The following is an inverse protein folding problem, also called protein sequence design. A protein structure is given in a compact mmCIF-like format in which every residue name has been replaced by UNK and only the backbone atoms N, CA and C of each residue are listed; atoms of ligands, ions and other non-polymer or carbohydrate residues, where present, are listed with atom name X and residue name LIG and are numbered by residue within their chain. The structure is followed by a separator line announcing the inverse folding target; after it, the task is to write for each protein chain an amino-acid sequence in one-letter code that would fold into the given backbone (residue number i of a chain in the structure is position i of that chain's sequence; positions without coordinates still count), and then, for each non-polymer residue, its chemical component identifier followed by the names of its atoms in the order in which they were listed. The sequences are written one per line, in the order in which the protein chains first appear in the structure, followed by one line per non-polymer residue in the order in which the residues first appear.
data_IF_823709773200
#
_entry.id   IF_823709773200
#
_cell.length_a   1.000
_cell.length_b   1.000
_cell.length_c   1.000
_cell.angle_alpha   90.00
_cell.angle_beta   90.00
_cell.angle_gamma   90.00
#
_symmetry.space_group_name_H-M   'P 1'
#
loop_
_entity.id
_entity.type
_entity.pdbx_description
1 polymer ?
#
# COMPACT_ATOMS: atom_id res chain seq x y z
N UNK A 1 26.38 8.22 1.57
CA UNK A 1 26.06 7.17 2.13
C UNK A 1 24.65 7.39 2.50
N UNK A 2 24.23 6.24 2.53
CA UNK A 2 22.31 6.06 3.43
C UNK A 2 21.98 6.87 4.47
N UNK A 3 21.17 7.52 4.44
CA UNK A 3 20.96 7.72 5.92
C UNK A 3 19.35 7.10 6.24
N UNK A 4 19.19 6.81 7.62
CA UNK A 4 18.23 6.18 7.82
C UNK A 4 16.85 7.19 7.76
N UNK A 5 15.54 6.38 6.65
CA UNK A 5 14.04 7.48 6.70
C UNK A 5 13.69 7.28 7.75
N UNK A 6 13.19 9.26 8.31
CA UNK A 6 12.62 9.33 9.11
C UNK A 6 11.66 9.98 8.57
N UNK A 7 10.41 9.99 9.73
CA UNK A 7 8.75 10.68 9.23
C UNK A 7 9.14 11.72 9.00
N UNK A 8 9.81 12.68 9.43
CA UNK A 8 9.98 13.90 9.01
C UNK A 8 10.59 14.56 7.79
N UNK A 9 11.49 13.35 7.58
CA UNK A 9 11.84 13.26 5.73
C UNK A 9 10.43 13.42 4.88
N UNK A 10 9.46 13.22 5.08
CA UNK A 10 8.44 12.97 4.62
C UNK A 10 8.10 14.02 3.26
N UNK A 11 8.40 15.62 3.77
CA UNK A 11 7.96 16.68 3.02
C UNK A 11 9.18 17.11 2.06
N UNK A 12 10.63 16.49 2.58
CA UNK A 12 11.47 16.97 1.42
C UNK A 12 11.56 15.57 0.50
N UNK A 13 11.61 14.76 0.75
CA UNK A 13 11.07 13.46 -0.26
C UNK A 13 10.04 13.28 -1.23
N UNK A 14 8.99 13.84 -0.80
CA UNK A 14 7.66 14.08 -1.90
C UNK A 14 8.05 14.41 -2.84
N UNK A 15 8.75 15.07 -3.29
CA UNK A 15 9.17 16.31 -4.80
C UNK A 15 9.50 14.63 -5.93
N UNK A 16 10.33 13.89 -5.27
CA UNK A 16 10.64 12.86 -6.23
C UNK A 16 9.37 11.97 -6.09
N UNK A 17 8.11 11.88 -5.73
CA UNK A 17 6.78 10.89 -5.92
C UNK A 17 5.91 11.72 -6.85
N UNK A 18 6.23 13.11 -6.60
CA UNK A 18 5.42 13.93 -7.69
C UNK A 18 5.18 13.19 -9.17
N UNK A 19 5.90 12.99 -9.81
CA UNK A 19 6.42 12.32 -11.28
C UNK A 19 6.40 11.09 -11.52
N UNK A 20 6.50 9.95 -9.87
CA UNK A 20 6.59 8.62 -10.33
C UNK A 20 5.88 8.06 -11.01
N UNK A 21 5.77 7.16 -11.31
CA UNK A 21 4.71 6.57 -12.16
C UNK A 21 4.68 5.07 -12.17
N UNK A 22 5.64 4.23 -11.09
CA UNK A 22 5.40 3.27 -10.88
C UNK A 22 4.10 2.42 -9.81
N UNK A 23 3.66 1.24 -10.99
CA UNK A 23 2.03 1.34 -10.50
C UNK A 23 1.83 0.32 -9.06
N UNK A 24 2.67 -0.01 -7.94
CA UNK A 24 2.64 -0.86 -7.44
C UNK A 24 2.78 -0.03 -6.03
N UNK A 25 1.63 -0.63 -5.07
CA UNK A 25 1.83 0.18 -3.57
C UNK A 25 3.29 0.48 -3.13
N UNK A 26 4.18 -0.18 -2.97
CA UNK A 26 5.26 0.05 -2.65
C UNK A 26 6.32 1.15 -2.77
N UNK A 27 5.80 2.17 -3.81
CA UNK A 27 5.87 3.05 -4.30
C UNK A 27 5.56 4.21 -3.51
N UNK A 28 4.74 4.10 -3.14
CA UNK A 28 4.01 5.11 -2.05
C UNK A 28 4.84 5.63 -0.76
N UNK A 29 5.50 7.08 -0.74
CA UNK A 29 5.97 7.15 0.19
C UNK A 29 5.82 7.25 1.82
N UNK A 30 3.99 6.95 1.55
CA UNK A 30 3.66 7.23 2.83
C UNK A 30 3.68 5.30 3.65
N UNK A 31 3.28 5.07 2.86
CA UNK A 31 3.11 2.97 3.39
C UNK A 31 5.08 3.11 3.31
N UNK A 32 5.82 3.52 2.83
CA UNK A 32 6.98 3.45 3.18
C UNK A 32 7.53 3.52 4.57
N UNK A 33 7.08 5.00 4.63
CA UNK A 33 7.64 5.68 6.00
C UNK A 33 6.60 4.96 7.05
N UNK A 34 5.70 4.76 6.90
CA UNK A 34 4.92 3.48 7.85
C UNK A 34 5.26 2.36 8.16
N UNK A 35 5.94 1.49 7.39
CA UNK A 35 6.44 0.32 7.90
C UNK A 35 7.87 0.13 8.12
N UNK A 36 8.50 1.24 8.19
CA UNK A 36 9.60 1.71 8.41
C UNK A 36 9.76 1.20 10.29
N UNK A 37 10.97 0.39 10.37
CA UNK A 37 11.32 0.17 11.90
C UNK A 37 10.52 -1.24 11.87
N UNK A 38 9.73 -2.03 11.02
CA UNK A 38 9.83 -3.24 11.89
C UNK A 38 10.67 -4.31 11.28
N UNK A 39 9.70 -4.94 9.83
CA UNK A 39 10.92 -5.71 9.46
C UNK A 39 11.84 -5.26 8.85
N UNK A 40 11.81 -3.88 7.89
CA UNK A 40 13.06 -3.57 7.74
C UNK A 40 13.46 -2.22 8.57
N UNK A 41 14.30 -1.45 7.96
CA UNK A 41 14.66 -0.14 8.24
C UNK A 41 14.84 0.54 7.10
N UNK A 42 13.92 1.32 6.51
CA UNK A 42 13.74 2.01 5.49
C UNK A 42 14.97 2.95 5.68
N UNK A 43 15.98 3.34 4.43
CA UNK A 43 16.82 4.18 4.37
C UNK A 43 16.76 4.75 2.68
N UNK A 44 17.79 6.20 2.50
CA UNK A 44 17.85 6.65 1.49
C UNK A 44 18.85 7.21 1.39
N UNK A 45 19.45 7.63 -0.04
CA UNK A 45 20.38 8.58 -0.71
C UNK A 45 20.05 9.55 -1.88
N UNK A 46 19.77 10.92 -2.09
CA UNK A 46 19.73 11.74 -2.93
C UNK A 46 21.23 11.62 -3.62
N UNK A 47 21.52 11.50 -5.52
CA UNK A 47 22.46 11.65 -5.71
C UNK A 47 22.04 12.59 -6.98
N UNK A 48 22.07 13.70 -6.96
CA UNK A 48 21.75 15.29 -7.53
C UNK A 48 20.24 14.53 -7.54
N UNK A 49 19.24 14.68 -8.93
CA UNK A 49 18.16 14.57 -8.57
C UNK A 49 17.42 13.30 -8.63
N UNK A 50 18.18 12.11 -8.63
CA UNK A 50 18.12 10.70 -8.12
C UNK A 50 17.91 10.24 -6.72
N UNK A 51 16.75 10.04 -6.15
CA UNK A 51 16.54 9.20 -5.05
C UNK A 51 16.76 7.57 -4.96
N UNK A 52 17.37 6.84 -4.11
CA UNK A 52 17.28 5.70 -3.90
C UNK A 52 16.59 5.51 -2.73
N UNK A 53 15.74 4.58 -2.43
CA UNK A 53 15.71 3.83 -1.46
C UNK A 53 15.96 2.81 -1.19
N UNK A 54 15.98 2.09 0.00
CA UNK A 54 16.87 0.94 0.59
C UNK A 54 16.21 0.70 1.58
N UNK A 55 16.00 -0.86 1.19
CA UNK A 55 15.42 -1.59 2.69
C UNK A 55 16.37 -2.52 3.52
N UNK A 56 16.54 -2.27 4.27
CA UNK A 56 17.32 -3.26 5.25
C UNK A 56 17.15 -3.88 6.14
N UNK A 57 16.51 -5.65 6.12
CA UNK A 57 16.12 -5.95 6.78
C UNK A 57 16.46 -6.24 8.12
N UNK A 58 15.95 -6.22 9.75
CA UNK A 58 16.14 -5.82 10.55
C UNK A 58 17.16 -7.44 11.16
N UNK A 59 17.08 -8.66 11.11
CA UNK A 59 17.15 -9.70 11.23
C UNK A 59 18.63 -10.60 10.49
N UNK A 60 18.26 -9.70 8.90
CA UNK A 60 19.78 -10.12 8.28
C UNK A 60 19.68 -8.61 7.32
N UNK A 61 20.57 -7.80 7.45
CA UNK A 61 20.92 -6.55 7.40
C UNK A 61 21.57 -6.97 6.05
N UNK A 62 22.88 -8.29 5.78
CA UNK A 62 23.22 -8.16 4.55
C UNK A 62 22.30 -8.45 3.33
N UNK A 63 21.03 -8.63 3.72
CA UNK A 63 20.07 -9.00 2.41
C UNK A 63 19.27 -7.39 2.29
N UNK A 64 20.01 -6.67 2.37
CA UNK A 64 19.62 -5.31 2.40
C UNK A 64 19.48 -5.35 0.50
N UNK A 65 18.26 -4.27 0.03
CA UNK A 65 17.47 -4.31 -1.15
C UNK A 65 17.22 -2.87 -1.74
N UNK A 66 17.36 -2.72 -2.50
CA UNK A 66 16.67 -0.84 -3.61
C UNK A 66 15.20 -1.27 -3.91
N UNK A 67 14.79 -0.41 -3.88
CA UNK A 67 13.44 -0.42 -5.03
C UNK A 67 14.04 0.76 -6.11
N UNK A 68 13.37 0.32 -7.28
CA UNK A 68 14.12 1.55 -7.98
C UNK A 68 13.96 2.65 -8.07
N UNK A 69 15.00 3.53 -8.50
CA UNK A 69 15.14 4.58 -8.19
C UNK A 69 13.92 5.57 -8.79
N UNK A 70 14.08 6.89 -7.93
CA UNK A 70 12.99 7.73 -8.45
C UNK A 70 13.60 8.69 -8.63
N UNK A 71 13.20 10.02 -9.94
CA UNK A 71 14.13 11.24 -10.42
C UNK A 71 12.99 12.39 -9.95
N UNK A 72 13.64 13.88 -9.85
CA UNK A 72 12.50 14.79 -9.42
C UNK A 72 12.01 15.19 -11.16
N UNK A 73 11.90 14.66 -12.02
CA UNK A 73 11.99 14.71 -13.61
C UNK A 73 11.72 13.09 -13.74
N UNK A 74 10.79 12.60 -14.86
CA UNK A 74 10.42 11.73 -15.56
C UNK A 74 11.59 11.16 -16.32
N UNK A 75 12.06 10.26 -15.32
CA UNK A 75 13.32 9.56 -16.05
C UNK A 75 13.20 8.12 -16.62
N UNK A 76 13.53 7.48 -17.36
CA UNK A 76 13.59 6.24 -17.50
C UNK A 76 14.69 5.11 -17.08
N UNK A 77 15.41 4.73 -16.62
CA UNK A 77 16.27 3.85 -15.86
C UNK A 77 17.25 2.68 -16.52
N UNK A 78 17.65 2.87 -17.13
CA UNK A 78 18.08 1.76 -18.07
C UNK A 78 18.74 0.45 -17.17
N UNK A 79 18.60 -0.65 -17.67
CA UNK A 79 19.25 -1.95 -17.18
C UNK A 79 20.60 -1.86 -16.53
N UNK A 80 21.58 -1.33 -17.39
CA UNK A 80 22.92 -1.53 -17.06
C UNK A 80 22.99 -0.10 -16.18
N UNK A 81 22.47 1.59 -16.00
CA UNK A 81 22.22 2.32 -15.04
C UNK A 81 21.95 1.55 -13.72
N UNK A 82 20.83 1.05 -13.73
CA UNK A 82 20.90 0.16 -12.29
C UNK A 82 21.66 -0.95 -11.57
N UNK A 83 22.29 -1.51 -12.55
CA UNK A 83 23.51 -2.60 -12.47
C UNK A 83 24.80 -1.85 -11.84
N UNK A 84 24.96 -0.57 -12.55
CA UNK A 84 26.26 0.02 -12.08
C UNK A 84 25.76 1.01 -10.86
N UNK A 85 24.67 1.57 -10.76
CA UNK A 85 24.03 1.78 -9.29
C UNK A 85 23.96 1.29 -8.33
N UNK A 86 23.71 -0.07 -8.25
CA UNK A 86 23.61 -1.42 -7.03
C UNK A 86 24.62 -1.49 -6.58
N UNK A 87 25.71 -1.78 -7.95
CA UNK A 87 26.83 -2.03 -7.71
C UNK A 87 27.58 -1.09 -7.31
N UNK A 88 27.94 0.54 -6.99
CA UNK A 88 28.24 1.56 -6.81
C UNK A 88 27.57 1.51 -4.94
N UNK A 89 26.57 1.09 -4.64
CA UNK A 89 25.94 1.37 -3.36
C UNK A 89 26.31 0.06 -2.52
N UNK A 90 26.84 -1.36 -3.26
CA UNK A 90 27.17 -2.15 -2.57
C UNK A 90 25.51 -3.09 -2.13
N UNK A 91 24.89 -3.17 -3.38
CA UNK A 91 23.42 -3.99 -3.70
C UNK A 91 23.73 -4.55 -4.88
N UNK A 92 22.80 -5.82 -4.39
CA UNK A 92 23.03 -7.01 -5.54
C UNK A 92 21.06 -6.77 -5.82
N UNK A 93 20.37 -6.47 -5.07
CA UNK A 93 18.99 -6.87 -5.42
C UNK A 93 18.31 -5.27 -5.88
N UNK A 94 17.35 -4.84 -6.60
CA UNK A 94 16.36 -4.27 -6.64
C UNK A 94 14.86 -5.46 -6.35
N UNK A 95 13.94 -5.17 -5.59
CA UNK A 95 12.71 -5.47 -4.80
C UNK A 95 11.51 -4.39 -5.53
N UNK A 96 10.39 -5.28 -5.47
CA UNK A 96 9.17 -4.65 -5.91
C UNK A 96 9.08 -3.76 -7.15
N UNK A 97 10.18 -4.40 -8.43
CA UNK A 97 9.78 -4.06 -9.74
C UNK A 97 8.63 -4.36 -10.72
N UNK A 98 7.77 -3.32 -10.92
CA UNK A 98 6.63 -3.61 -11.48
C UNK A 98 6.46 -3.78 -12.62
N UNK A 99 5.44 -5.19 -13.72
CA UNK A 99 6.07 -5.48 -14.25
C UNK A 99 6.13 -4.21 -15.85
N UNK A 100 5.52 -3.43 -15.83
CA UNK A 100 5.77 -2.86 -16.77
C UNK A 100 7.47 -1.93 -16.75
N UNK A 101 8.05 -1.71 -15.58
CA UNK A 101 9.49 -1.78 -16.13
C UNK A 101 10.12 -2.54 -17.13
N UNK A 102 9.66 -4.01 -16.99
CA UNK A 102 10.26 -4.92 -17.67
C UNK A 102 9.65 -5.31 -19.17
N UNK A 103 8.37 -4.36 -19.28
CA UNK A 103 8.28 -4.71 -20.40
C UNK A 103 8.56 -2.78 -21.13
N UNK A 104 8.96 -2.37 -20.72
CA UNK A 104 9.45 -0.78 -21.28
C UNK A 104 10.82 -0.78 -21.49
N UNK A 105 11.38 -1.52 -20.67
CA UNK A 105 13.30 -2.21 -20.96
C UNK A 105 13.67 -3.56 -21.76
N UNK A 106 12.62 -3.98 -22.08
CA UNK A 106 13.18 -5.57 -22.95
C UNK A 106 13.72 -6.96 -21.48
N UNK A 107 13.08 -7.70 -21.40
CA UNK A 107 13.74 -8.64 -21.20
C UNK A 107 15.13 -9.26 -21.33
N UNK A 108 15.34 -9.68 -22.62
CA UNK A 108 16.50 -9.64 -23.16
C UNK A 108 17.87 -8.50 -22.73
N UNK A 109 17.37 -7.63 -22.54
CA UNK A 109 18.59 -6.43 -21.90
C UNK A 109 18.27 -6.41 -20.59
N UNK A 110 17.45 -6.80 -19.77
CA UNK A 110 17.38 -6.64 -18.56
C UNK A 110 18.45 -8.23 -18.12
N UNK A 111 17.84 -8.98 -18.79
CA UNK A 111 19.09 -9.95 -18.36
C UNK A 111 20.38 -10.40 -18.48
N UNK A 112 20.57 -8.82 -19.27
CA UNK A 112 22.36 -8.88 -19.34
C UNK A 112 22.86 -8.78 -18.26
N UNK A 113 22.35 -8.10 -17.32
CA UNK A 113 22.55 -7.34 -16.44
C UNK A 113 21.71 -8.21 -15.27
N UNK A 114 20.79 -8.85 -14.96
CA UNK A 114 19.94 -9.11 -13.94
C UNK A 114 19.52 -10.57 -14.27
N UNK A 115 18.96 -11.30 -13.16
CA UNK A 115 18.01 -12.37 -12.88
C UNK A 115 16.63 -11.90 -12.76
N UNK A 116 15.59 -11.67 -13.52
CA UNK A 116 14.69 -11.10 -12.57
C UNK A 116 13.39 -12.62 -12.24
N UNK A 117 12.72 -12.21 -11.39
CA UNK A 117 12.11 -13.39 -10.39
C UNK A 117 10.86 -12.67 -9.96
N UNK A 118 9.40 -12.98 -10.87
CA UNK A 118 8.45 -12.60 -9.64
C UNK A 118 8.53 -13.31 -8.31
N UNK A 119 7.55 -12.27 -7.63
CA UNK A 119 7.43 -11.66 -6.22
C UNK A 119 6.02 -12.45 -6.47
N UNK A 120 5.62 -13.66 -6.08
CA UNK A 120 4.70 -14.83 -5.70
C UNK A 120 3.74 -13.81 -4.71
N UNK A 121 2.67 -13.50 -3.87
CA UNK A 121 2.00 -12.90 -3.46
C UNK A 121 1.72 -11.51 -3.31
N UNK A 122 3.02 -10.70 -3.92
CA UNK A 122 3.28 -9.73 -3.96
C UNK A 122 2.47 -8.50 -5.83
N UNK A 123 1.30 -9.03 -5.89
CA UNK A 123 0.39 -8.56 -7.13
C UNK A 123 -0.53 -7.80 -5.99
N UNK A 124 -0.53 -6.43 -6.94
CA UNK A 124 -1.28 -5.72 -6.56
C UNK A 124 -2.60 -5.59 -7.13
N UNK A 125 -3.57 -5.23 -7.00
CA UNK A 125 -5.04 -5.30 -7.58
C UNK A 125 -5.25 -3.97 -7.42
N UNK A 126 -5.88 -3.58 -8.93
CA UNK A 126 -6.30 -1.62 -9.00
C UNK A 126 -7.57 -1.90 -10.19
N UNK A 127 -8.33 -1.04 -9.03
CA UNK A 127 -10.01 -0.53 -9.24
C UNK A 127 -10.13 0.76 -10.21
N UNK A 128 -11.27 0.95 -10.73
CA UNK A 128 -11.31 2.01 -11.29
C UNK A 128 -12.06 2.41 -10.07
N UNK A 129 -11.80 4.09 -9.41
CA UNK A 129 -12.25 4.24 -8.71
C UNK A 129 -13.83 4.76 -8.85
N UNK A 130 -14.17 5.16 -9.73
CA UNK A 130 -16.01 4.80 -10.15
C UNK A 130 -17.23 3.60 -10.06
N UNK A 131 -15.92 2.71 -10.13
CA UNK A 131 -16.66 0.88 -10.06
C UNK A 131 -16.71 1.14 -8.70
N UNK A 132 -15.90 1.50 -7.90
CA UNK A 132 -15.56 1.12 -6.16
C UNK A 132 -16.96 2.09 -5.42
N UNK A 133 -17.00 3.47 -6.10
CA UNK A 133 -18.05 4.90 -5.31
C UNK A 133 -19.00 4.27 -5.94
N UNK A 134 -19.33 4.17 -7.65
CA UNK A 134 -20.76 3.34 -8.00
C UNK A 134 -21.10 2.11 -7.77
N UNK A 135 -20.20 1.17 -8.02
CA UNK A 135 -20.94 0.05 -7.73
C UNK A 135 -21.64 -0.56 -8.72
N UNK A 136 -22.05 0.80 -9.75
CA UNK A 136 -22.74 -0.03 -11.27
C UNK A 136 -23.39 -1.13 -11.89
N UNK A 137 -23.99 -1.89 -12.36
CA UNK A 137 -24.10 -2.84 -13.20
C UNK A 137 -24.22 -4.14 -12.53
N UNK A 138 -25.02 -5.47 -12.98
CA UNK A 138 -24.77 -6.60 -12.58
C UNK A 138 -23.74 -6.95 -11.45
N UNK A 139 -22.79 -6.91 -11.93
CA UNK A 139 -21.42 -7.68 -11.76
C UNK A 139 -21.39 -6.88 -10.25
N UNK A 140 -21.38 -5.91 -10.09
CA UNK A 140 -21.66 -5.21 -8.17
C UNK A 140 -23.10 -5.85 -7.38
N UNK A 141 -23.80 -6.28 -8.04
CA UNK A 141 -25.44 -6.62 -6.94
C UNK A 141 -24.66 -7.39 -6.20
N UNK A 142 -24.11 -8.16 -5.65
CA UNK A 142 -23.53 -8.57 -4.31
C UNK A 142 -23.16 -7.93 -3.25
N UNK A 143 -22.25 -7.00 -3.91
CA UNK A 143 -21.74 -6.05 -3.37
C UNK A 143 -22.69 -5.24 -2.34
N UNK A 144 -23.88 -4.29 -3.55
CA UNK A 144 -24.52 -3.84 -3.70
C UNK A 144 -26.04 -4.33 -2.39
N UNK A 145 -26.01 -5.52 -2.34
CA UNK A 145 -26.90 -5.92 -1.45
C UNK A 145 -26.27 -6.52 -0.23
N UNK A 146 -25.10 -6.48 -0.01
CA UNK A 146 -24.19 -6.36 1.37
C UNK A 146 -24.59 -5.14 1.69
N UNK A 147 -24.19 -4.05 1.26
CA UNK A 147 -24.42 -2.82 2.01
C UNK A 147 -25.76 -2.57 2.30
N UNK A 148 -26.76 -2.61 1.36
CA UNK A 148 -28.47 -2.93 1.85
C UNK A 148 -28.93 -3.68 2.82
N UNK A 149 -28.23 -4.78 2.97
CA UNK A 149 -28.02 -5.45 4.40
C UNK A 149 -27.64 -4.60 5.48
N UNK A 150 -26.52 -4.30 5.27
CA UNK A 150 -25.95 -3.49 6.37
C UNK A 150 -27.01 -2.04 6.66
N UNK A 151 -27.14 -1.11 5.92
CA UNK A 151 -27.87 0.09 6.00
C UNK A 151 -29.51 -0.67 6.54
N UNK A 152 -29.96 -2.17 6.59
CA UNK A 152 -31.26 -2.30 7.11
C UNK A 152 -31.08 -3.05 8.11
N UNK A 153 -29.70 -3.10 8.97
CA UNK A 153 -29.51 -3.67 10.24
C UNK A 153 -29.35 -1.85 11.03
N UNK A 154 -28.67 -1.03 10.54
CA UNK A 154 -27.80 0.09 11.23
C UNK A 154 -28.77 0.76 10.68
N UNK A 155 -29.60 1.81 11.23
CA UNK A 155 -30.55 2.84 10.29
C UNK A 155 -29.82 3.92 10.09
N UNK A 156 -29.63 4.98 9.17
CA UNK A 156 -28.94 6.09 8.92
C UNK A 156 -28.67 7.00 10.10
N UNK A 157 -29.78 6.90 11.08
CA UNK A 157 -30.08 8.03 12.42
C UNK A 157 -28.57 7.12 13.26
N UNK A 158 -28.21 6.18 12.96
CA UNK A 158 -27.52 5.17 13.94
C UNK A 158 -25.39 5.03 13.66
N UNK A 159 -25.76 5.46 11.84
CA UNK A 159 -24.14 5.58 11.76
C UNK A 159 -23.92 6.66 10.27
N UNK A 160 -22.37 7.25 11.64
CA UNK A 160 -21.68 8.21 10.95
C UNK A 160 -20.42 7.64 10.53
N UNK A 161 -20.21 8.80 9.57
CA UNK A 161 -19.11 8.83 8.37
C UNK A 161 -18.40 9.84 8.80
N UNK A 162 -16.88 9.90 9.19
CA UNK A 162 -16.11 10.97 8.78
C UNK A 162 -14.61 10.81 8.57
N UNK A 163 -14.46 11.73 8.02
CA UNK A 163 -13.00 12.02 7.48
C UNK A 163 -12.29 11.93 8.95
N UNK A 164 -10.93 11.12 8.40
CA UNK A 164 -9.75 10.95 9.75
C UNK A 164 -9.13 12.21 9.68
N UNK A 165 -8.74 12.80 10.96
CA UNK A 165 -7.94 13.65 10.99
C UNK A 165 -7.20 13.21 12.39
N UNK A 166 -6.08 14.17 12.75
CA UNK A 166 -5.38 13.64 14.00
C UNK A 166 -6.27 14.16 15.62
N UNK A 167 -7.65 14.63 15.17
CA UNK A 167 -8.68 14.70 16.39
C UNK A 167 -8.93 13.45 16.75
N UNK A 168 -9.87 12.54 15.68
CA UNK A 168 -10.24 11.20 15.73
C UNK A 168 -9.50 9.95 15.31
N UNK A 169 -8.16 9.66 15.15
CA UNK A 169 -7.41 8.98 14.60
C UNK A 169 -7.13 8.01 16.14
N UNK A 170 -6.88 8.52 17.31
CA UNK A 170 -7.10 7.78 18.40
C UNK A 170 -8.17 6.83 18.70
N UNK A 171 -9.50 7.21 18.27
CA UNK A 171 -10.59 5.95 18.31
C UNK A 171 -10.35 4.69 17.25
N UNK A 172 -9.99 5.01 16.15
CA UNK A 172 -8.73 4.01 15.30
C UNK A 172 -8.19 3.28 16.01
N UNK A 173 -7.30 3.81 16.93
CA UNK A 173 -6.24 3.19 17.61
C UNK A 173 -6.83 2.03 18.18
N UNK A 174 -7.90 2.44 19.11
CA UNK A 174 -8.70 2.06 20.05
C UNK A 174 -9.36 0.65 19.42
N UNK A 175 -9.86 1.15 17.81
CA UNK A 175 -10.81 -0.34 17.42
C UNK A 175 -9.71 -1.14 17.03
N UNK A 176 -8.42 -0.74 16.35
CA UNK A 176 -6.92 -1.44 16.55
C UNK A 176 -6.70 -2.52 17.25
N UNK A 177 -6.75 -1.89 18.44
CA UNK A 177 -6.47 -2.78 19.75
C UNK A 177 -7.53 -3.54 20.31
N UNK A 178 -8.94 -3.17 19.81
CA UNK A 178 -9.75 -4.22 20.34
C UNK A 178 -10.13 -5.48 19.17
N UNK A 179 -9.05 -4.89 18.07
CA UNK A 179 -9.86 -6.19 17.30
C UNK A 179 -8.50 -7.11 17.24
N UNK A 180 -6.99 -6.29 17.44
CA UNK A 180 -5.61 -7.44 18.32
C UNK A 180 -6.38 -8.35 19.65
N UNK A 181 -6.88 -7.33 20.27
CA UNK A 181 -7.40 -8.93 21.33
C UNK A 181 -8.58 -9.99 21.24
N UNK A 182 -9.11 -9.62 20.13
CA UNK A 182 -10.47 -10.52 19.68
C UNK A 182 -9.65 -11.66 18.97
N UNK A 183 -8.79 -11.03 18.26
CA UNK A 183 -7.90 -12.30 17.12
C UNK A 183 -6.47 -12.61 17.87
N UNK A 184 -6.18 -12.76 19.20
CA UNK A 184 -4.93 -13.34 19.91
C UNK A 184 -4.86 -14.35 19.58
N UNK A 185 -5.01 -16.01 18.68
CA UNK A 185 -4.53 -16.81 17.99
C UNK A 185 -3.97 -16.36 16.84
N UNK A 186 -2.79 -15.90 17.14
CA UNK A 186 -2.46 -16.24 15.40
C UNK A 186 -1.82 -17.33 15.14
N UNK A 187 -2.42 -17.77 13.50
CA UNK A 187 -1.90 -18.84 12.87
C UNK A 187 -0.76 -18.95 13.12
N UNK A 188 -0.46 -20.20 13.54
CA UNK A 188 1.43 -20.36 14.15
C UNK A 188 2.07 -19.67 12.48
N UNK A 189 2.96 -19.04 12.78
CA UNK A 189 4.06 -18.29 11.70
C UNK A 189 3.29 -17.19 11.71
N UNK A 190 2.52 -16.32 11.95
CA UNK A 190 1.70 -14.82 11.49
C UNK A 190 1.61 -13.81 12.62
N UNK A 191 2.36 -14.23 13.94
CA UNK A 191 2.61 -13.03 14.87
C UNK A 191 3.29 -11.92 14.45
N UNK A 192 3.96 -12.29 13.57
CA UNK A 192 5.95 -10.93 13.34
C UNK A 192 4.63 -10.34 12.17
N UNK A 193 4.22 -10.68 11.40
CA UNK A 193 3.69 -10.26 10.31
C UNK A 193 2.45 -9.19 11.30
N UNK A 194 1.27 -9.68 11.70
CA UNK A 194 0.55 -9.36 12.17
C UNK A 194 0.84 -7.74 13.21
N UNK A 195 2.11 -7.85 14.57
CA UNK A 195 2.34 -7.08 15.16
C UNK A 195 3.47 -5.67 14.28
N UNK A 196 3.48 -6.48 13.24
CA UNK A 196 4.11 -5.13 11.93
C UNK A 196 2.78 -4.37 11.49
N UNK A 197 1.97 -5.74 10.62
CA UNK A 197 0.68 -4.19 10.21
C UNK A 197 0.14 -3.13 11.22
N UNK A 198 0.34 -4.16 12.47
CA UNK A 198 -0.70 -2.94 13.40
C UNK A 198 0.30 -1.75 14.03
N UNK A 199 1.61 -2.13 14.09
CA UNK A 199 2.78 -0.62 13.80
C UNK A 199 2.81 0.15 13.10
N UNK A 200 2.66 -0.08 11.42
CA UNK A 200 2.27 0.47 10.54
C UNK A 200 0.91 1.06 10.49
N UNK A 201 0.09 0.40 11.03
CA UNK A 201 -1.41 1.54 11.43
C UNK A 201 -1.20 2.55 11.92
N UNK A 202 -0.82 2.16 13.27
CA UNK A 202 0.00 3.04 14.51
C UNK A 202 0.88 3.81 13.79
N UNK A 203 1.61 3.83 13.39
CA UNK A 203 2.32 5.30 12.56
C UNK A 203 1.80 6.10 12.01
N UNK A 204 0.73 5.51 10.94
CA UNK A 204 0.27 6.13 9.99
C UNK A 204 -0.48 6.77 10.13
N UNK A 205 -1.71 6.47 11.91
CA UNK A 205 -2.69 7.13 12.04
C UNK A 205 -2.24 8.25 13.26
N UNK A 206 -0.66 8.15 13.79
CA UNK A 206 -0.05 9.22 14.83
C UNK A 206 1.00 10.44 13.93
N UNK A 207 0.77 9.67 12.57
CA UNK A 207 1.54 10.56 11.50
C UNK A 207 0.70 11.18 10.50
N UNK A 208 -0.87 10.76 10.65
CA UNK A 208 -1.72 11.28 9.20
C UNK A 208 -1.39 12.31 8.75
N UNK A 209 -1.95 13.59 8.89
CA UNK A 209 -1.31 14.58 8.60
C UNK A 209 -0.15 14.94 7.89
N UNK A 210 0.77 14.62 8.41
CA UNK A 210 2.37 14.67 7.93
C UNK A 210 2.39 13.57 7.11
N UNK A 211 1.79 12.66 6.64
CA UNK A 211 1.89 11.44 5.77
C UNK A 211 0.78 11.90 4.43
N UNK A 212 0.10 13.42 4.63
CA UNK A 212 -1.42 13.50 3.68
C UNK A 212 -1.72 12.48 3.54
N UNK A 213 -1.86 11.52 4.34
CA UNK A 213 -2.83 10.54 4.10
C UNK A 213 -4.61 11.05 4.08
N UNK A 214 -5.37 10.01 3.70
CA UNK A 214 -6.99 10.11 3.47
C UNK A 214 -7.63 9.01 3.86
N UNK A 215 -8.66 9.45 4.77
CA UNK A 215 -9.19 8.20 5.20
C UNK A 215 -10.59 8.75 5.54
N UNK A 216 -11.49 7.44 5.90
CA UNK A 216 -12.41 7.60 6.80
C UNK A 216 -12.97 6.40 7.98
N UNK A 217 -13.78 6.82 8.57
CA UNK A 217 -13.99 5.85 9.89
C UNK A 217 -15.49 5.91 9.81
N UNK A 218 -15.75 4.76 10.22
CA UNK A 218 -17.38 4.61 10.52
C UNK A 218 -17.64 4.34 11.95
N UNK A 219 -18.39 4.83 12.56
CA UNK A 219 -19.24 4.80 13.69
C UNK A 219 -20.96 4.28 13.76
N UNK A 220 -20.98 3.39 14.35
CA UNK A 220 -22.07 2.86 15.00
C UNK A 220 -22.52 2.61 16.21
N UNK A 221 -23.76 3.14 16.41
CA UNK A 221 -24.38 3.59 17.70
C UNK A 221 -23.20 4.49 18.70
N UNK A 222 -22.54 5.65 18.47
CA UNK A 222 -21.53 5.96 19.01
C UNK A 222 -20.60 5.30 19.28
N UNK A 223 -20.13 3.99 18.29
CA UNK A 223 -19.10 3.21 19.08
C UNK A 223 -18.14 3.40 17.26
N UNK A 224 -17.25 3.63 17.33
CA UNK A 224 -16.19 3.40 16.26
C UNK A 224 -16.38 1.41 15.54
N UNK A 225 -17.08 1.25 14.78
CA UNK A 225 -16.86 -0.15 13.75
C UNK A 225 -16.17 -0.35 12.45
N UNK A 226 -15.44 0.73 12.13
CA UNK A 226 -14.44 0.59 11.31
C UNK A 226 -13.47 1.82 10.34
N UNK A 227 -12.57 2.05 9.72
CA UNK A 227 -11.57 2.82 9.32
C UNK A 227 -11.02 2.17 8.07
N UNK A 228 -11.14 2.93 7.21
CA UNK A 228 -9.87 2.71 6.34
C UNK A 228 -9.29 4.05 5.66
N UNK A 229 -7.89 3.71 5.54
CA UNK A 229 -7.27 4.59 5.54
C UNK A 229 -5.80 4.23 4.02
N UNK A 230 -5.54 5.32 3.54
CA UNK A 230 -4.71 5.34 2.15
C UNK A 230 -3.63 6.65 1.99
N UNK A 231 -3.06 6.36 0.81
CA UNK A 231 -2.62 7.91 0.82
C UNK A 231 -2.37 7.93 -1.59
N UNK A 232 -1.59 9.19 -1.38
CA UNK A 232 -1.59 9.28 -3.01
C UNK A 232 -0.36 8.25 -3.42
N UNK A 233 -0.39 7.29 -4.37
CA UNK A 233 0.13 6.84 -5.42
C UNK A 233 1.12 7.03 -6.44
N UNK A 234 -0.02 7.87 -7.23
CA UNK A 234 0.81 8.80 -8.79
C UNK A 234 0.16 9.45 -9.04
N UNK A 235 0.01 10.43 -10.30
CA UNK A 235 -0.84 11.32 -10.55
C UNK A 235 -2.43 11.28 -10.28
N UNK A 236 -2.48 9.85 -10.42
CA UNK A 236 -4.12 9.10 -11.13
C UNK A 236 -4.39 8.18 -10.06
N UNK A 237 -3.32 7.73 -9.58
CA UNK A 237 -3.95 6.32 -8.32
C UNK A 237 -3.72 6.25 -7.23
N UNK A 238 -5.04 6.28 -6.27
CA UNK A 238 -4.58 6.28 -4.45
C UNK A 238 -4.35 4.41 -3.91
N UNK A 239 -3.72 4.83 -3.34
CA UNK A 239 -3.49 3.44 -2.70
C UNK A 239 -4.63 3.23 -1.39
N UNK A 240 -5.09 1.98 -0.99
CA UNK A 240 -5.63 1.88 0.23
C UNK A 240 -5.05 0.98 0.91
N UNK A 241 -3.92 1.59 1.85
CA UNK A 241 -3.24 0.65 2.77
C UNK A 241 -3.72 0.06 3.69
N UNK A 242 -4.72 -0.30 4.71
CA UNK A 242 -5.31 -0.52 5.97
C UNK A 242 -6.49 0.02 5.82
N UNK A 243 -7.58 -1.27 5.87
CA UNK A 243 -8.86 -1.10 6.34
C UNK A 243 -9.36 -2.50 7.15
N UNK A 244 -10.08 -1.98 8.38
CA UNK A 244 -10.38 -2.66 9.50
C UNK A 244 -11.14 -2.56 9.86
N UNK A 245 -12.53 -3.17 10.14
CA UNK A 245 -14.08 -3.07 10.34
C UNK A 245 -14.15 -4.32 11.54
N UNK A 246 -15.28 -4.34 12.06
CA UNK A 246 -15.83 -5.43 12.91
C UNK A 246 -16.15 -6.61 12.23
N UNK A 247 -15.73 -7.73 12.33
CA UNK A 247 -15.75 -9.07 11.53
C UNK A 247 -17.44 -9.19 11.35
N UNK A 248 -18.00 -9.24 12.60
CA UNK A 248 -19.18 -9.89 13.36
C UNK A 248 -20.57 -8.72 12.37
N UNK A 249 -20.34 -7.84 11.89
CA UNK A 249 -20.94 -6.42 11.26
C UNK A 249 -21.33 -6.88 9.32
N UNK A 250 -21.70 -7.65 9.23
CA UNK A 250 -22.01 -7.94 7.43
C UNK A 250 -22.80 -7.21 6.73
N UNK A 251 -21.75 -6.88 6.01
CA UNK A 251 -21.96 -5.73 4.66
C UNK A 251 -20.78 -4.53 5.38
N UNK A 252 -20.01 -4.54 6.19
CA UNK A 252 -19.35 -3.32 7.08
C UNK A 252 -18.60 -2.98 5.98
N UNK A 253 -17.54 -4.22 5.79
CA UNK A 253 -16.58 -3.84 4.62
C UNK A 253 -16.48 -3.40 3.51
N UNK A 254 -18.03 -3.89 3.20
CA UNK A 254 -18.28 -3.26 1.60
C UNK A 254 -19.26 -2.08 1.90
N UNK A 255 -19.09 -0.92 2.52
CA UNK A 255 -19.77 0.32 3.11
C UNK A 255 -18.60 0.83 3.23
N UNK A 256 -17.64 0.05 4.02
CA UNK A 256 -16.34 0.87 4.15
C UNK A 256 -15.68 1.42 2.70
N UNK A 257 -15.85 0.39 1.83
CA UNK A 257 -15.01 0.48 0.70
C UNK A 257 -15.78 1.94 -0.23
N UNK A 258 -17.09 1.24 0.31
CA UNK A 258 -17.55 2.49 -0.89
C UNK A 258 -17.99 3.77 -0.46
N UNK A 259 -17.56 3.85 0.80
CA UNK A 259 -17.52 5.54 1.41
C UNK A 259 -16.05 5.87 1.26
N UNK A 260 -15.01 5.35 1.80
CA UNK A 260 -13.68 5.51 0.52
C UNK A 260 -13.33 6.01 -0.19
N UNK A 261 -14.42 5.31 -1.05
CA UNK A 261 -13.90 5.30 -2.76
C UNK A 261 -14.70 6.64 -2.93
N UNK A 262 -16.03 7.24 -2.63
CA UNK A 262 -16.92 8.47 -2.31
C UNK A 262 -15.28 10.06 -1.77
N UNK A 263 -14.55 9.36 -1.05
CA UNK A 263 -14.10 11.17 -0.73
C UNK A 263 -12.97 10.75 -1.75
N UNK A 264 -12.30 10.27 -2.72
CA UNK A 264 -11.08 10.51 -3.05
C UNK A 264 -11.62 11.53 -4.38
N UNK A 265 -10.70 12.67 -4.60
CA UNK A 265 -10.71 13.84 -5.63
C UNK A 265 -10.72 12.96 -7.00
N UNK A 266 -11.59 13.43 -7.66
CA UNK A 266 -11.85 12.80 -9.21
C UNK A 266 -11.11 12.73 -10.00
N UNK A 267 -9.24 13.08 -10.02
CA UNK A 267 -8.34 13.33 -10.59
C UNK A 267 -7.38 11.57 -10.77
N UNK A 268 -8.13 11.26 -8.89
CA UNK A 268 -7.97 9.85 -9.01
C UNK A 268 -8.59 8.55 -9.86
N UNK A 269 -8.58 8.39 -10.74
CA UNK A 269 -9.11 7.37 -11.44
C UNK A 269 -9.17 5.77 -11.10
N UNK A 270 -7.77 5.08 -10.06
CA UNK A 270 -7.95 4.34 -10.18
C UNK A 270 -7.44 4.38 -8.22
N UNK A 271 -7.63 3.06 -7.43
CA UNK A 271 -7.92 2.83 -6.04
C UNK A 271 -7.03 1.49 -6.65
N UNK A 272 -5.81 1.71 -6.19
CA UNK A 272 -4.82 0.61 -5.64
C UNK A 272 -5.02 -0.42 -4.54
N UNK A 273 -5.82 -1.69 -4.31
CA UNK A 273 -6.32 -2.07 -2.90
C UNK A 273 -4.78 -2.93 -2.42
N UNK A 274 -3.35 -3.24 -3.05
CA UNK A 274 -2.29 -3.47 -2.59
C UNK A 274 -2.31 -5.67 -2.79
N UNK A 275 -1.41 -6.45 -2.24
CA UNK A 275 -1.36 -7.49 -2.74
C UNK A 275 -1.95 -8.57 -1.68
N UNK A 276 -2.34 -9.74 -2.20
CA UNK A 276 -3.15 -10.75 -1.56
C UNK A 276 -2.65 -11.62 -0.73
N UNK A 277 -0.88 -11.37 -0.60
CA UNK A 277 -0.19 -12.01 0.35
C UNK A 277 -0.31 -13.75 -0.21
N UNK A 278 -0.70 -14.41 -0.99
CA UNK A 278 -0.72 -15.55 -1.29
C UNK A 278 -1.91 -16.30 -0.44
N UNK A 279 -2.74 -15.32 0.20
CA UNK A 279 -4.22 -15.48 1.12
C UNK A 279 -5.38 -15.75 0.44
N UNK A 280 -6.13 -17.15 0.13
CA UNK A 280 -6.82 -17.17 -0.54
C UNK A 280 -7.78 -16.26 -0.34
N UNK A 281 -8.08 -16.19 0.88
CA UNK A 281 -9.57 -15.19 1.43
C UNK A 281 -9.36 -14.09 0.77
N UNK A 282 -8.08 -13.65 1.05
CA UNK A 282 -7.84 -12.03 0.71
C UNK A 282 -8.03 -12.05 -0.87
N UNK A 283 -7.35 -13.00 -1.80
CA UNK A 283 -7.43 -13.23 -3.23
C UNK A 283 -8.97 -13.38 -3.28
N UNK A 284 -9.87 -14.07 -2.96
CA UNK A 284 -11.23 -14.11 -3.31
C UNK A 284 -12.08 -12.57 -2.58
N UNK A 285 -11.64 -11.97 -1.91
CA UNK A 285 -12.21 -10.41 -1.45
C UNK A 285 -11.92 -9.47 -2.77
N UNK A 286 -10.88 -9.48 -2.70
CA UNK A 286 -9.79 -8.83 -4.07
C UNK A 286 -10.68 -9.08 -5.03
N UNK A 287 -10.93 -9.92 -5.97
CA UNK A 287 -11.20 -10.47 -7.13
C UNK A 287 -13.06 -10.39 -7.31
N UNK A 288 -13.24 -10.48 -6.04
CA UNK A 288 -14.93 -10.00 -6.11
C UNK A 288 -15.31 -8.56 -6.13
N UNK A 289 -14.79 -7.65 -6.33
CA UNK A 289 -14.27 -6.33 -6.58
C UNK A 289 -13.82 -5.94 -8.79
N UNK A 290 -13.65 -7.17 -8.77
CA UNK A 290 -13.50 -7.11 -10.63
C UNK A 290 -12.39 -5.89 -10.91
N UNK A 291 -11.46 -6.07 -10.28
CA UNK A 291 -9.93 -5.38 -10.30
C UNK A 291 -9.96 -5.43 -12.43
N UNK A 292 -9.34 -3.94 -12.48
CA UNK A 292 -9.00 -3.79 -13.96
C UNK A 292 -7.97 -3.91 -14.23
N UNK A 293 -6.68 -4.06 -13.49
CA UNK A 293 -5.01 -4.55 -13.57
C UNK A 293 -5.28 -5.49 -12.24
N UNK A 294 -3.91 -5.80 -12.49
CA UNK A 294 -3.57 -7.03 -11.35
C UNK A 294 -1.93 -6.71 -12.16
N UNK A 295 -0.91 -6.21 -11.18
CA UNK A 295 0.10 -5.72 -11.61
C UNK A 295 1.35 -6.64 -10.67
N UNK A 296 2.02 -7.26 -11.54
CA UNK A 296 3.12 -8.15 -10.92
C UNK A 296 4.44 -7.57 -10.27
N UNK A 297 4.64 -7.78 -9.35
CA UNK A 297 6.10 -7.32 -8.96
C UNK A 297 7.42 -8.69 -9.34
N UNK A 298 8.92 -7.97 -8.97
CA UNK A 298 9.78 -8.49 -9.81
C UNK A 298 11.03 -8.25 -8.48
N UNK A 299 11.69 -9.17 -8.27
CA UNK A 299 13.21 -9.19 -7.93
C UNK A 299 14.03 -9.39 -8.98
N UNK A 300 15.01 -8.02 -9.12
CA UNK A 300 16.01 -8.26 -10.13
C UNK A 300 17.18 -8.62 -9.49
N UNK A 301 17.52 -9.54 -9.37
CA UNK A 301 18.97 -9.95 -8.67
C UNK A 301 20.42 -9.71 -9.70
N UNK A 302 21.81 -8.78 -9.36
CA UNK A 302 22.59 -8.10 -10.47
C UNK A 302 23.46 -9.65 -10.60
N UNK A 303 23.57 -10.39 -11.45
CA UNK A 303 24.47 -11.71 -12.35
C UNK A 303 25.83 -11.42 -11.69
N UNK A 304 26.34 -12.12 -11.61
CA UNK A 304 27.90 -12.07 -11.15
C UNK A 304 28.67 -11.96 -12.72
N UNK A 305 28.87 -10.99 -12.84
CA UNK A 305 29.84 -11.05 -14.38
C UNK A 305 31.61 -11.21 -14.19
#
# INVERSE_FOLDING_TARGET
MFKVLKTDDYPFLKEFFEHQNYPLCEYSLSSITAWNHCIYNAHFIICENELFISEVPMESPVKKRLLLPLAKKPKNFTPAELFEKAKKFGYERYYYVPENYLKENDLPEIEKFFEALEQTGYMDYVYPASDMKNLKGHKFSKKRNLITQFKKQFPESSVKTELISKNNAGQCISLLEEWSKRHDEPEEGLAETLDCEKKAIINSLKNFDLLEMKGIMVEIEGKTAGFAIGSRLSSDAFALHFEKASGDIKGLYQFLDNEFAKILPDRFIYINKESDLDKPSLKKAKESYYPVKKIKSYILSARTI
#
